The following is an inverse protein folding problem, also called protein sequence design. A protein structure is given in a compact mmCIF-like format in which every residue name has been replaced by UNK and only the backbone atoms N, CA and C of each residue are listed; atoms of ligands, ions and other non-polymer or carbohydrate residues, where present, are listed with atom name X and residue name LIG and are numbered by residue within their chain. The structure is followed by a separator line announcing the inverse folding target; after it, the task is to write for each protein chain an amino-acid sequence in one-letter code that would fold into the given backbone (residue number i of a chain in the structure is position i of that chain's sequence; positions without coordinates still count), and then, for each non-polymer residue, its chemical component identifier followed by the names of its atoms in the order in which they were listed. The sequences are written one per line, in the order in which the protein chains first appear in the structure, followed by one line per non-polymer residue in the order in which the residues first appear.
data_IF_154087663726
#
_entry.id   IF_154087663726
#
_cell.length_a   1.000
_cell.length_b   1.000
_cell.length_c   1.000
_cell.angle_alpha   90.00
_cell.angle_beta   90.00
_cell.angle_gamma   90.00
#
_symmetry.space_group_name_H-M   'P 1'
#
loop_
_entity.id
_entity.type
_entity.pdbx_description
1 polymer ?
#
# COMPACT_ATOMS: atom_id res chain seq x y z
N UNK A 1 60.44 43.55 -5.20
CA UNK A 1 58.60 43.46 -4.81
C UNK A 1 58.21 42.47 -5.66
N UNK A 2 58.05 41.41 -4.71
CA UNK A 2 57.37 39.87 -5.37
C UNK A 2 56.53 39.17 -4.39
N UNK A 3 55.38 39.03 -5.53
CA UNK A 3 54.46 38.11 -4.41
C UNK A 3 53.48 38.28 -3.13
N UNK A 4 52.20 38.53 -3.30
CA UNK A 4 51.32 37.35 -4.25
C UNK A 4 49.93 37.83 -4.35
N UNK A 5 49.21 37.78 -4.88
CA UNK A 5 47.71 37.93 -4.77
C UNK A 5 47.49 36.70 -4.64
N UNK A 6 46.83 35.92 -3.45
CA UNK A 6 45.69 35.10 -3.60
C UNK A 6 45.60 35.12 -1.58
N UNK A 7 44.30 35.96 -1.81
CA UNK A 7 43.47 35.83 -0.45
C UNK A 7 41.90 35.50 -1.31
N UNK A 8 41.71 34.54 -2.02
CA UNK A 8 40.30 34.22 -2.06
C UNK A 8 40.61 32.58 -1.40
N UNK A 9 39.59 32.02 -0.71
CA UNK A 9 39.23 30.44 -0.79
C UNK A 9 40.22 29.77 0.52
N UNK A 10 39.86 30.16 1.53
CA UNK A 10 40.28 29.32 2.85
C UNK A 10 39.12 29.66 3.78
N UNK A 11 37.69 29.35 4.04
CA UNK A 11 37.17 29.64 5.48
C UNK A 11 35.49 29.32 4.46
N UNK A 12 35.44 28.15 4.05
CA UNK A 12 33.91 27.17 3.64
C UNK A 12 34.33 26.10 3.09
N UNK A 13 34.93 25.11 4.00
CA UNK A 13 35.44 23.82 3.94
C UNK A 13 35.09 23.50 5.42
N UNK A 14 34.17 24.01 5.66
CA UNK A 14 34.03 23.37 7.79
C UNK A 14 32.84 22.40 7.92
N UNK A 15 33.48 21.13 7.35
CA UNK A 15 32.35 19.78 7.45
C UNK A 15 30.82 19.33 7.46
N UNK A 16 30.81 19.22 6.18
CA UNK A 16 30.22 17.96 5.87
C UNK A 16 30.81 16.35 5.58
N UNK A 17 31.26 16.64 6.68
CA UNK A 17 31.91 14.79 6.60
C UNK A 17 31.22 14.38 6.63
N UNK A 18 30.68 13.74 5.29
CA UNK A 18 29.80 12.47 4.96
C UNK A 18 30.30 11.42 4.97
N UNK A 19 30.44 10.67 5.92
CA UNK A 19 31.24 9.47 6.34
C UNK A 19 31.09 8.70 4.99
N UNK A 20 32.53 8.70 4.29
CA UNK A 20 32.88 6.96 3.22
C UNK A 20 32.57 6.04 4.13
N UNK A 21 31.85 5.37 3.94
CA UNK A 21 31.52 3.95 4.49
C UNK A 21 32.47 3.14 3.87
N UNK A 22 33.87 2.55 3.97
CA UNK A 22 34.61 1.48 4.03
C UNK A 22 33.97 0.23 3.83
N UNK A 23 33.87 -0.27 2.55
CA UNK A 23 33.25 -1.74 2.60
C UNK A 23 33.88 -2.89 2.67
N UNK A 24 34.08 -3.71 3.72
CA UNK A 24 33.83 -5.37 3.35
C UNK A 24 33.61 -6.07 4.51
N UNK A 25 32.88 -6.53 5.07
CA UNK A 25 33.13 -7.54 6.32
C UNK A 25 33.14 -9.19 5.57
N UNK A 26 34.30 -9.65 5.54
CA UNK A 26 34.52 -10.74 5.30
C UNK A 26 33.38 -11.93 6.19
N UNK A 27 32.43 -12.41 5.47
CA UNK A 27 31.68 -12.95 6.12
C UNK A 27 31.87 -14.74 6.79
N UNK A 28 33.36 -14.69 6.55
CA UNK A 28 33.95 -16.14 7.44
C UNK A 28 33.45 -15.97 8.77
N UNK A 29 33.29 -14.86 9.22
CA UNK A 29 32.94 -14.63 10.87
C UNK A 29 31.86 -14.78 11.27
N UNK A 30 30.27 -15.74 10.90
CA UNK A 30 29.22 -15.43 11.07
C UNK A 30 28.78 -16.51 11.34
N UNK A 31 29.20 -18.25 11.16
CA UNK A 31 28.56 -19.21 11.39
C UNK A 31 27.84 -19.36 12.67
N UNK A 32 27.04 -20.02 13.12
CA UNK A 32 26.37 -20.09 14.54
C UNK A 32 26.16 -18.44 14.85
N UNK A 33 26.30 -17.75 14.52
CA UNK A 33 25.95 -16.21 15.21
C UNK A 33 24.40 -15.56 14.63
N UNK A 34 24.36 -14.76 16.08
CA UNK A 34 23.07 -14.25 16.45
C UNK A 34 23.77 -12.40 16.34
N UNK A 35 22.79 -11.55 15.32
CA UNK A 35 23.31 -9.74 15.16
C UNK A 35 22.07 -9.20 13.99
N UNK A 36 22.45 -8.33 13.89
CA UNK A 36 22.03 -7.07 13.08
C UNK A 36 22.48 -6.95 12.20
N UNK A 37 22.12 -7.21 10.57
CA UNK A 37 22.30 -7.11 9.63
C UNK A 37 22.25 -5.67 8.97
N UNK A 38 22.94 -4.95 8.32
CA UNK A 38 22.45 -3.93 8.07
C UNK A 38 22.79 -3.44 6.41
N UNK A 39 21.67 -3.12 5.57
CA UNK A 39 21.99 -2.28 3.89
C UNK A 39 22.06 -1.27 4.32
N UNK A 40 23.00 -0.31 3.53
CA UNK A 40 23.31 0.79 3.14
C UNK A 40 22.41 1.00 1.54
N UNK A 41 21.32 2.42 1.49
CA UNK A 41 20.65 2.97 -0.07
C UNK A 41 21.64 4.12 -0.21
N UNK A 42 21.91 4.44 -1.27
CA UNK A 42 22.43 5.46 -2.33
C UNK A 42 23.18 6.06 -2.99
N UNK A 43 23.76 7.02 -4.15
CA UNK A 43 23.82 6.82 -5.22
C UNK A 43 25.31 7.75 -4.92
N UNK A 44 26.05 7.15 -6.31
CA UNK A 44 27.57 7.63 -6.26
C UNK A 44 28.14 7.20 -4.61
N UNK A 45 28.32 6.36 -4.46
CA UNK A 45 29.11 5.86 -2.96
C UNK A 45 29.00 6.88 -1.75
N UNK A 46 27.51 7.09 -1.55
CA UNK A 46 26.89 7.98 -0.14
C UNK A 46 26.05 7.62 -0.06
N UNK A 47 25.50 7.04 1.37
CA UNK A 47 24.88 6.14 1.83
C UNK A 47 23.57 7.50 2.35
N UNK A 48 22.32 7.60 1.81
CA UNK A 48 21.66 8.29 2.47
C UNK A 48 20.37 7.50 3.40
N UNK A 49 20.47 6.37 3.25
CA UNK A 49 19.60 5.56 4.07
C UNK A 49 19.77 3.93 4.74
N UNK A 50 19.33 3.74 5.27
CA UNK A 50 19.71 1.89 5.65
C UNK A 50 18.42 1.11 6.03
N UNK A 51 18.52 0.09 5.86
CA UNK A 51 17.60 -1.11 6.25
C UNK A 51 18.37 -2.25 7.37
N UNK A 52 17.83 -2.68 8.53
CA UNK A 52 18.48 -3.02 9.59
C UNK A 52 17.36 -4.58 9.62
N UNK A 53 18.03 -5.44 10.51
CA UNK A 53 17.54 -6.47 10.40
C UNK A 53 17.85 -8.04 11.43
N UNK A 54 17.57 -8.06 12.39
CA UNK A 54 17.87 -9.18 13.49
C UNK A 54 17.72 -10.58 12.50
N UNK A 55 19.31 -10.81 12.86
CA UNK A 55 19.44 -12.23 12.15
C UNK A 55 19.69 -13.50 12.50
N UNK A 56 19.52 -14.19 12.71
CA UNK A 56 19.83 -15.69 13.38
C UNK A 56 20.66 -16.56 12.12
N UNK A 57 21.90 -16.86 11.86
CA UNK A 57 22.52 -17.85 10.86
C UNK A 57 22.56 -19.21 11.82
N UNK A 58 22.41 -20.18 10.79
CA UNK A 58 22.42 -21.79 11.36
C UNK A 58 23.74 -21.85 10.34
N UNK A 59 24.07 -23.19 9.85
CA UNK A 59 25.33 -23.54 9.35
C UNK A 59 25.19 -23.93 8.06
N UNK A 60 24.07 -23.78 7.82
CA UNK A 60 23.39 -24.38 6.66
C UNK A 60 23.26 -23.55 5.27
N UNK A 61 23.69 -22.10 5.56
CA UNK A 61 24.18 -21.19 4.39
C UNK A 61 25.22 -20.91 4.04
N UNK A 62 25.80 -20.50 2.46
CA UNK A 62 26.88 -19.97 2.06
C UNK A 62 26.63 -18.53 1.85
N UNK A 63 27.33 -17.41 2.02
CA UNK A 63 27.67 -16.00 1.97
C UNK A 63 27.06 -15.07 0.71
N UNK A 64 27.51 -16.32 -0.37
CA UNK A 64 26.56 -15.61 -1.23
C UNK A 64 25.23 -15.43 -1.11
N UNK A 65 24.45 -16.61 -0.59
CA UNK A 65 23.40 -16.94 -0.60
C UNK A 65 22.39 -16.21 0.81
N UNK A 66 23.03 -16.19 1.82
CA UNK A 66 22.17 -14.92 2.50
C UNK A 66 22.72 -13.24 2.29
N UNK A 67 23.55 -13.21 1.21
CA UNK A 67 23.79 -11.54 0.80
C UNK A 67 22.28 -11.51 -0.44
N UNK A 68 22.00 -12.97 -1.31
CA UNK A 68 21.01 -13.13 -2.42
C UNK A 68 19.89 -12.75 -1.97
N UNK A 69 19.24 -13.66 -0.53
CA UNK A 69 18.37 -13.72 0.30
C UNK A 69 17.69 -12.34 0.93
N UNK A 70 18.65 -11.65 1.54
CA UNK A 70 18.46 -10.55 1.85
C UNK A 70 18.46 -9.38 0.91
N UNK A 71 18.77 -9.34 -0.20
CA UNK A 71 18.08 -8.46 -1.51
C UNK A 71 17.54 -8.59 -1.99
N UNK A 72 16.83 -9.89 -2.02
CA UNK A 72 15.16 -10.17 -2.50
C UNK A 72 14.30 -9.65 -1.50
N UNK A 73 14.87 -9.62 -0.13
CA UNK A 73 13.69 -8.47 1.14
C UNK A 73 14.29 -7.19 1.22
N UNK A 74 15.19 -6.24 0.19
CA UNK A 74 15.55 -4.71 0.36
C UNK A 74 14.19 -4.76 -0.17
N UNK A 75 12.77 -3.91 0.13
CA UNK A 75 11.73 -3.55 -0.03
C UNK A 75 12.10 -1.93 -1.23
N UNK A 76 12.87 -1.95 -2.15
CA UNK A 76 12.96 -0.42 -2.73
C UNK A 76 13.48 -1.53 -4.23
N UNK A 77 13.20 -0.51 -5.25
CA UNK A 77 13.46 -0.16 -6.67
C UNK A 77 14.82 0.07 -6.53
N UNK A 78 15.64 0.82 -5.77
CA UNK A 78 17.18 1.32 -5.80
C UNK A 78 18.18 0.44 -5.45
N UNK A 79 18.93 0.23 -6.12
CA UNK A 79 20.36 -0.93 -5.82
C UNK A 79 21.00 0.21 -4.68
N UNK A 80 21.49 -0.84 -3.65
CA UNK A 80 21.94 -0.89 -2.21
C UNK A 80 23.53 -0.52 -2.42
N UNK A 81 23.89 0.15 -2.05
CA UNK A 81 25.88 0.28 -1.94
C UNK A 81 26.52 -0.32 -0.81
N UNK A 82 26.14 -0.39 -0.46
CA UNK A 82 26.98 -1.62 0.70
C UNK A 82 26.31 -1.76 2.06
N UNK A 83 26.56 -3.11 2.71
CA UNK A 83 26.22 -4.02 3.77
C UNK A 83 27.08 -4.10 4.75
N UNK A 84 26.90 -4.35 6.20
CA UNK A 84 27.07 -4.84 7.37
C UNK A 84 26.54 -5.72 8.18
N UNK A 85 27.17 -6.34 9.02
CA UNK A 85 26.78 -7.20 9.61
C UNK A 85 27.42 -7.20 11.19
N UNK A 86 26.73 -6.49 12.71
CA UNK A 86 26.74 -6.39 13.66
C UNK A 86 26.24 -7.70 14.44
N UNK A 87 27.25 -8.22 14.81
CA UNK A 87 27.63 -9.52 15.79
C UNK A 87 26.59 -9.11 16.69
N UNK A 88 25.95 -10.00 17.60
CA UNK A 88 24.79 -10.11 18.84
C UNK A 88 24.67 -8.65 19.31
N UNK A 89 24.26 -7.66 18.03
CA UNK A 89 23.76 -6.63 18.32
C UNK A 89 21.77 -6.99 18.55
N UNK A 90 21.25 -6.27 19.30
CA UNK A 90 19.94 -5.80 19.06
C UNK A 90 19.50 -4.43 17.82
N UNK A 91 18.52 -4.08 17.51
CA UNK A 91 18.12 -3.19 17.29
C UNK A 91 18.42 -1.29 18.04
N UNK A 92 18.14 -1.74 19.55
CA UNK A 92 18.99 -0.57 19.97
C UNK A 92 20.26 -0.17 19.93
N UNK A 93 20.80 -1.58 19.82
CA UNK A 93 22.47 -1.41 19.88
C UNK A 93 23.02 -1.05 18.55
N UNK A 94 22.15 -1.44 17.52
CA UNK A 94 22.74 -0.69 15.97
C UNK A 94 21.94 0.37 16.05
N UNK A 95 21.24 1.35 16.31
CA UNK A 95 20.89 2.45 16.39
C UNK A 95 21.91 3.27 17.34
N UNK A 96 22.20 2.73 18.40
CA UNK A 96 23.30 3.11 18.87
C UNK A 96 24.72 3.22 18.25
N UNK A 97 25.14 2.49 17.79
CA UNK A 97 26.46 1.91 16.57
C UNK A 97 26.39 2.92 15.49
N UNK A 98 25.42 3.20 15.05
CA UNK A 98 24.83 4.01 13.72
C UNK A 98 24.95 5.33 14.17
N UNK A 99 24.25 6.08 15.03
CA UNK A 99 24.47 7.43 15.45
C UNK A 99 25.65 7.42 15.94
N UNK A 100 26.76 6.78 16.62
CA UNK A 100 28.41 6.54 16.87
C UNK A 100 28.84 6.51 15.43
N UNK A 101 28.72 6.32 14.43
CA UNK A 101 29.41 5.63 13.48
C UNK A 101 29.59 6.64 12.41
N UNK A 102 27.60 7.30 12.43
CA UNK A 102 27.12 8.57 12.09
C UNK A 102 28.12 10.05 12.24
N UNK A 103 28.09 10.16 13.35
CA UNK A 103 27.93 11.16 14.41
C UNK A 103 26.98 11.93 14.02
N UNK A 104 25.87 11.28 13.93
CA UNK A 104 24.37 11.86 14.38
C UNK A 104 23.60 11.64 15.47
N UNK A 105 22.27 12.35 15.54
CA UNK A 105 21.16 11.76 16.91
C UNK A 105 21.19 10.60 16.89
N UNK A 106 20.64 9.76 17.74
CA UNK A 106 19.66 8.83 17.73
C UNK A 106 17.90 9.01 17.29
N UNK A 107 18.05 10.19 16.69
CA UNK A 107 16.58 10.29 16.48
C UNK A 107 16.54 10.41 15.13
N UNK A 108 17.99 11.49 14.44
CA UNK A 108 18.50 11.51 13.14
C UNK A 108 18.62 10.02 12.69
N UNK A 109 19.30 9.40 13.24
CA UNK A 109 19.68 7.51 12.93
C UNK A 109 18.65 6.54 12.72
N UNK A 110 17.49 6.77 13.69
CA UNK A 110 15.86 6.58 13.51
C UNK A 110 15.33 6.98 12.14
N UNK A 111 15.56 7.79 11.82
CA UNK A 111 14.31 8.76 10.50
C UNK A 111 15.36 8.40 9.27
N UNK A 112 15.94 8.23 9.34
CA UNK A 112 16.99 7.66 8.21
C UNK A 112 16.66 6.05 7.89
N UNK A 113 16.33 5.44 8.17
CA UNK A 113 16.10 4.13 8.78
C UNK A 113 14.86 3.34 7.66
N UNK A 114 15.13 2.79 7.07
CA UNK A 114 13.95 1.93 5.69
C UNK A 114 13.32 0.76 6.00
N UNK A 115 12.40 0.82 7.32
CA UNK A 115 11.72 0.13 7.32
C UNK A 115 11.69 0.12 9.52
N UNK A 116 11.28 -1.36 9.95
CA UNK A 116 11.60 -1.27 11.41
C UNK A 116 12.72 -2.37 12.08
N UNK A 117 13.91 -2.70 12.17
CA UNK A 117 14.44 -3.34 12.81
C UNK A 117 13.95 -4.26 13.78
N UNK A 118 13.57 -3.99 14.99
CA UNK A 118 12.38 -4.51 15.65
C UNK A 118 11.75 -5.67 15.45
N UNK A 119 11.17 -5.04 14.07
CA UNK A 119 9.42 -5.96 13.95
C UNK A 119 10.30 -7.11 13.06
N UNK A 120 11.37 -6.95 12.63
CA UNK A 120 12.31 -8.25 11.70
C UNK A 120 13.26 -8.95 12.43
N UNK A 121 12.93 -10.62 12.89
CA UNK A 121 13.37 -11.36 12.87
C UNK A 121 13.38 -12.45 12.09
N UNK A 122 14.54 -12.34 11.54
CA UNK A 122 14.86 -13.75 10.91
C UNK A 122 15.70 -15.08 10.91
N UNK A 123 15.05 -15.75 10.92
CA UNK A 123 15.65 -17.01 11.03
C UNK A 123 16.02 -17.74 10.36
N UNK A 124 17.08 -17.93 9.51
CA UNK A 124 17.50 -18.73 8.02
C UNK A 124 17.73 -19.89 8.84
N UNK A 125 16.28 -20.56 9.38
CA UNK A 125 16.37 -22.22 8.95
C UNK A 125 15.68 -22.99 7.14
N UNK A 126 16.54 -23.82 6.80
CA UNK A 126 16.47 -24.65 5.71
C UNK A 126 15.19 -25.10 5.57
N UNK A 127 14.35 -24.89 5.37
CA UNK A 127 12.92 -25.52 5.33
C UNK A 127 12.81 -25.73 4.06
N UNK A 128 12.98 -27.56 3.88
CA UNK A 128 13.29 -28.19 2.67
C UNK A 128 12.39 -27.40 1.68
N UNK A 129 13.24 -26.46 0.39
CA UNK A 129 11.80 -26.49 -0.51
C UNK A 129 11.46 -25.35 -0.73
N UNK A 130 11.73 -24.08 -0.59
CA UNK A 130 11.20 -23.38 -2.45
C UNK A 130 11.91 -21.99 -1.92
N UNK A 131 12.92 -21.97 -3.61
CA UNK A 131 13.60 -20.77 -3.66
C UNK A 131 11.77 -19.71 -3.89
N UNK A 132 11.41 -18.61 -3.68
CA UNK A 132 10.39 -17.62 -4.26
C UNK A 132 11.65 -17.23 -5.64
N UNK A 133 11.16 -17.88 -6.79
CA UNK A 133 11.42 -17.66 -8.36
C UNK A 133 10.22 -17.07 -9.01
N UNK A 134 10.81 -15.89 -9.38
CA UNK A 134 9.72 -15.03 -10.43
C UNK A 134 9.95 -16.24 -11.96
N UNK A 135 9.71 -17.05 -12.18
CA UNK A 135 9.35 -18.29 -13.15
C UNK A 135 8.51 -17.22 -13.86
N UNK A 136 8.78 -17.23 -15.61
CA UNK A 136 7.56 -17.08 -16.39
C UNK A 136 6.72 -18.05 -16.13
N UNK A 137 6.16 -19.27 -16.09
CA UNK A 137 5.54 -20.32 -15.58
C UNK A 137 4.55 -19.84 -14.08
N UNK A 138 5.31 -19.51 -12.81
CA UNK A 138 4.26 -18.44 -12.04
C UNK A 138 3.36 -17.08 -12.46
N UNK A 139 3.92 -16.81 -13.55
CA UNK A 139 3.38 -15.61 -14.26
C UNK A 139 2.38 -16.03 -15.06
N UNK A 140 2.74 -17.19 -15.74
CA UNK A 140 1.48 -18.11 -16.85
C UNK A 140 0.23 -18.12 -15.85
N UNK A 141 0.66 -19.08 -14.43
CA UNK A 141 -0.27 -19.98 -14.01
C UNK A 141 -1.13 -18.12 -13.01
N UNK A 142 -0.82 -17.70 -12.48
CA UNK A 142 -1.42 -16.70 -11.49
C UNK A 142 -1.97 -15.30 -12.47
N UNK A 143 -1.65 -14.93 -13.44
CA UNK A 143 -2.29 -14.02 -14.18
C UNK A 143 -3.41 -13.73 -14.78
N UNK A 144 -4.13 -15.29 -14.90
CA UNK A 144 -5.15 -15.15 -15.09
C UNK A 144 -5.97 -15.16 -14.08
N UNK A 145 -5.45 -14.87 -12.76
CA UNK A 145 -6.92 -14.47 -11.52
C UNK A 145 -7.16 -12.89 -11.26
N UNK A 146 -6.05 -12.04 -11.85
CA UNK A 146 -5.74 -10.54 -11.93
C UNK A 146 -5.88 -9.74 -12.78
N UNK A 147 -6.25 -10.50 -14.77
CA UNK A 147 -5.53 -9.88 -15.55
C UNK A 147 -6.94 -9.04 -15.92
N UNK A 148 -8.24 -9.54 -15.49
CA UNK A 148 -9.29 -8.93 -15.99
C UNK A 148 -9.32 -7.47 -15.17
N UNK A 149 -8.67 -7.26 -14.00
CA UNK A 149 -8.81 -6.67 -12.91
C UNK A 149 -7.85 -5.64 -13.39
N UNK A 150 -6.32 -6.07 -13.68
CA UNK A 150 -5.41 -5.20 -14.45
C UNK A 150 -5.75 -4.68 -15.75
N UNK A 151 -6.59 -5.09 -16.43
CA UNK A 151 -7.13 -4.83 -17.53
C UNK A 151 -8.17 -3.07 -17.08
N UNK A 152 -9.03 -3.37 -16.18
CA UNK A 152 -9.98 -2.52 -16.29
C UNK A 152 -9.21 -1.06 -15.25
N UNK A 153 -8.39 -1.35 -14.15
CA UNK A 153 -7.23 -0.12 -13.68
C UNK A 153 -6.80 0.40 -14.76
N UNK A 154 -6.07 -0.22 -15.93
CA UNK A 154 -5.36 0.51 -16.95
C UNK A 154 -5.95 1.67 -17.64
N UNK A 155 -7.24 0.82 -17.77
CA UNK A 155 -8.33 1.87 -19.07
C UNK A 155 -8.62 2.67 -17.91
N UNK A 156 -8.67 2.76 -16.95
CA UNK A 156 -9.35 3.74 -15.63
C UNK A 156 -8.02 4.68 -15.59
N UNK A 157 -6.52 4.64 -16.27
CA UNK A 157 -6.06 5.42 -16.36
C UNK A 157 -5.13 5.20 -15.12
N UNK A 158 -5.28 3.96 -14.84
CA UNK A 158 -3.79 3.61 -12.98
C UNK A 158 -2.96 3.05 -13.94
N UNK A 159 -1.93 3.80 -13.53
CA UNK A 159 -0.12 3.31 -13.83
C UNK A 159 0.56 2.20 -12.92
N UNK A 160 0.61 0.84 -13.93
CA UNK A 160 1.26 -0.22 -12.76
C UNK A 160 2.83 0.02 -12.05
N UNK A 161 3.10 0.33 -11.01
CA UNK A 161 3.97 1.07 -10.31
C UNK A 161 5.13 -0.24 -9.94
N UNK A 162 4.51 -2.01 -9.62
CA UNK A 162 5.03 -2.98 -8.36
C UNK A 162 4.10 -4.49 -9.74
N UNK A 163 4.70 -5.47 -10.07
CA UNK A 163 4.36 -6.49 -10.26
C UNK A 163 5.30 -7.89 -9.62
N UNK A 164 4.87 -8.66 -8.97
CA UNK A 164 5.75 -9.64 -8.53
C UNK A 164 4.80 -10.66 -8.51
N UNK A 165 5.13 -11.89 -8.78
CA UNK A 165 4.28 -13.68 -8.67
C UNK A 165 5.58 -14.39 -8.16
N UNK A 166 5.10 -14.83 -7.35
CA UNK A 166 5.85 -15.95 -5.92
C UNK A 166 5.33 -17.05 -5.97
N UNK A 167 5.72 -18.21 -4.76
CA UNK A 167 5.16 -19.44 -4.90
C UNK A 167 4.91 -19.27 -3.25
N UNK A 168 5.12 -17.99 -2.74
CA UNK A 168 4.80 -18.13 -1.48
C UNK A 168 4.14 -16.31 -0.93
N UNK A 169 3.88 -16.32 0.03
CA UNK A 169 3.53 -14.95 0.57
C UNK A 169 4.58 -13.54 -0.31
N UNK A 170 4.17 -12.75 -0.70
CA UNK A 170 4.95 -11.21 -0.92
C UNK A 170 4.38 -9.90 -0.72
N UNK A 171 5.73 -9.22 -0.43
CA UNK A 171 5.31 -8.02 -0.22
C UNK A 171 6.05 -6.80 -0.98
N UNK A 172 5.60 -6.01 -0.99
CA UNK A 172 6.36 -4.82 -1.60
C UNK A 172 6.00 -3.29 -1.01
N UNK A 173 7.30 -2.51 -0.57
CA UNK A 173 7.26 -0.98 0.36
C UNK A 173 7.39 -0.25 -1.24
N UNK A 174 6.24 0.64 -1.23
CA UNK A 174 5.77 2.13 -2.53
C UNK A 174 6.20 3.16 -1.66
N UNK A 175 7.19 4.08 -2.40
CA UNK A 175 6.98 5.42 -1.62
C UNK A 175 5.38 6.10 -2.37
N UNK A 176 4.80 7.25 -1.45
CA UNK A 176 3.60 7.61 -1.78
C UNK A 176 3.94 8.72 -2.37
N UNK A 177 3.57 9.22 -3.67
CA UNK A 177 3.48 10.79 -4.32
C UNK A 177 2.84 11.46 -3.62
N UNK A 178 2.67 12.82 -3.45
CA UNK A 178 1.71 13.33 -2.83
C UNK A 178 0.71 13.49 -4.20
N UNK A 179 -0.36 13.99 -3.22
CA UNK A 179 -1.64 13.83 -4.38
C UNK A 179 -1.81 13.20 -5.16
N UNK A 180 -1.35 11.41 -4.99
CA UNK A 180 -1.89 10.18 -5.60
C UNK A 180 -2.74 9.92 -4.92
N UNK A 181 -2.78 8.15 -5.56
CA UNK A 181 -3.96 7.42 -4.87
C UNK A 181 -3.35 5.85 -5.48
N UNK A 182 -3.29 5.37 -4.51
CA UNK A 182 -2.80 3.85 -4.65
C UNK A 182 -3.70 2.54 -4.44
N UNK A 183 -3.84 1.95 -5.66
CA UNK A 183 -4.66 0.54 -5.74
C UNK A 183 -3.36 -1.12 -5.73
N UNK A 184 -3.81 -1.70 -4.84
CA UNK A 184 -3.20 -2.84 -5.21
C UNK A 184 -4.26 -4.15 -5.22
N UNK A 185 -3.93 -5.00 -6.35
CA UNK A 185 -4.79 -6.14 -6.67
C UNK A 185 -3.90 -7.66 -6.39
N UNK A 186 -4.21 -8.25 -6.01
CA UNK A 186 -3.62 -9.96 -5.87
C UNK A 186 -4.13 -10.82 -6.02
N UNK A 187 -3.56 -12.23 -6.24
CA UNK A 187 -4.39 -13.34 -6.06
C UNK A 187 -3.55 -14.06 -5.47
N UNK A 188 -3.93 -15.46 -4.26
CA UNK A 188 -3.37 -16.19 -3.67
C UNK A 188 -4.02 -17.97 -3.93
N UNK A 189 -2.89 -18.56 -3.88
CA UNK A 189 -3.78 -20.26 -4.30
C UNK A 189 -2.97 -20.70 -2.96
N UNK A 190 -3.44 -21.53 -2.44
CA UNK A 190 -3.60 -22.41 -1.66
C UNK A 190 -3.98 -23.88 -2.14
N UNK A 191 -3.46 -24.92 -1.54
CA UNK A 191 -3.90 -26.58 -2.03
C UNK A 191 -4.56 -27.24 -0.50
N UNK A 192 -4.65 -26.01 0.52
CA UNK A 192 -5.15 -26.22 1.26
C UNK A 192 -6.57 -25.22 1.72
N UNK A 193 -8.13 -25.54 1.78
CA UNK A 193 -9.15 -24.98 1.84
C UNK A 193 -9.02 -24.60 3.38
N UNK A 194 -9.85 -23.72 3.62
CA UNK A 194 -10.04 -22.71 5.24
C UNK A 194 -8.48 -21.95 5.65
N UNK A 195 -7.57 -21.66 4.41
CA UNK A 195 -6.71 -20.35 4.52
C UNK A 195 -7.66 -19.18 4.19
N UNK A 196 -7.13 -18.32 5.13
CA UNK A 196 -7.51 -17.05 5.00
C UNK A 196 -6.24 -15.64 4.99
N UNK A 197 -5.90 -15.69 3.63
CA UNK A 197 -5.08 -14.66 3.08
C UNK A 197 -5.91 -13.52 2.97
N UNK A 198 -5.01 -12.73 3.31
CA UNK A 198 -4.92 -11.09 3.14
C UNK A 198 -3.89 -10.28 2.43
N UNK A 199 -4.72 -9.02 1.83
CA UNK A 199 -3.84 -7.88 1.61
C UNK A 199 -4.04 -6.72 2.32
N UNK A 200 -2.74 -6.17 2.55
CA UNK A 200 -3.10 -5.11 2.96
C UNK A 200 -1.91 -4.18 2.92
N UNK A 201 -2.08 -2.79 3.05
CA UNK A 201 -0.89 -1.88 3.03
C UNK A 201 -1.03 -1.59 4.59
N UNK A 202 0.42 -1.37 5.03
CA UNK A 202 0.69 -0.42 6.55
C UNK A 202 1.89 0.83 6.13
N UNK A 203 1.51 1.46 6.96
CA UNK A 203 2.94 2.30 7.18
C UNK A 203 3.58 2.56 8.86
N UNK A 204 4.37 1.19 8.86
CA UNK A 204 5.17 0.83 10.10
C UNK A 204 3.96 0.20 10.47
N UNK A 205 3.51 0.17 11.82
CA UNK A 205 2.71 -0.62 12.46
C UNK A 205 0.67 -0.26 12.04
N UNK A 206 0.67 0.60 11.35
CA UNK A 206 -0.36 1.23 11.19
C UNK A 206 -1.06 0.73 10.13
N UNK A 207 -2.22 0.39 10.40
CA UNK A 207 -2.92 -0.75 8.87
C UNK A 207 -3.76 0.64 8.67
N UNK A 208 -3.26 0.91 6.97
CA UNK A 208 -3.66 2.05 6.39
C UNK A 208 -5.30 1.24 5.34
N UNK A 209 -5.01 0.38 5.13
CA UNK A 209 -6.00 -0.39 4.43
C UNK A 209 -5.81 -2.20 4.09
N UNK A 210 -6.85 -3.17 3.49
CA UNK A 210 -6.60 -3.87 3.85
C UNK A 210 -7.81 -4.96 3.63
N UNK A 211 -8.03 -6.12 3.05
CA UNK A 211 -8.69 -7.38 3.08
C UNK A 211 -8.62 -8.76 3.24
N UNK A 212 -9.48 -9.44 4.08
CA UNK A 212 -8.79 -10.60 4.47
C UNK A 212 -10.38 -11.32 4.11
N UNK A 213 -10.19 -12.54 3.40
CA UNK A 213 -11.06 -13.71 2.51
C UNK A 213 -10.30 -15.15 2.57
N UNK A 214 -11.72 -16.29 2.70
CA UNK A 214 -11.57 -17.24 2.84
C UNK A 214 -10.75 -17.66 1.06
N UNK A 215 -10.08 -18.74 1.31
CA UNK A 215 -9.73 -19.43 -0.30
C UNK A 215 -11.37 -20.91 -0.02
N UNK A 216 -11.94 -20.62 -0.85
CA UNK A 216 -13.02 -21.48 -1.32
C UNK A 216 -12.91 -22.25 -2.71
N UNK A 217 -12.22 -22.09 -3.50
CA UNK A 217 -11.66 -22.76 -4.83
C UNK A 217 -10.46 -23.34 -4.83
N UNK A 218 -9.12 -23.29 -4.14
CA UNK A 218 -7.97 -23.01 -4.52
C UNK A 218 -7.48 -21.76 -4.71
N UNK A 219 -7.95 -20.88 -5.13
CA UNK A 219 -7.57 -19.37 -5.02
C UNK A 219 -8.32 -18.32 -4.30
N UNK A 220 -8.15 -17.42 -4.01
CA UNK A 220 -8.55 -15.76 -4.02
C UNK A 220 -8.26 -14.81 -4.50
N UNK A 221 -8.86 -13.74 -5.27
CA UNK A 221 -8.47 -12.41 -5.68
C UNK A 221 -8.57 -11.86 -4.43
N UNK A 222 -7.82 -10.71 -4.29
CA UNK A 222 -7.88 -9.99 -3.32
C UNK A 222 -7.36 -8.19 -3.62
N UNK A 223 -8.16 -7.16 -2.97
CA UNK A 223 -7.44 -5.93 -3.27
C UNK A 223 -7.71 -4.66 -2.15
N UNK A 224 -6.74 -4.03 -2.32
CA UNK A 224 -6.86 -2.54 -1.62
C UNK A 224 -6.53 -1.45 -2.65
N UNK A 225 -7.87 -0.64 -2.38
CA UNK A 225 -8.67 0.19 -3.25
C UNK A 225 -8.70 1.37 -3.09
N UNK A 226 -8.10 2.16 -4.05
CA UNK A 226 -8.14 3.59 -4.12
C UNK A 226 -7.57 4.35 -2.55
N UNK A 227 -6.59 3.47 -2.25
CA UNK A 227 -5.84 4.26 -0.81
C UNK A 227 -4.86 5.58 -1.06
N UNK A 228 -5.75 6.66 -0.76
CA UNK A 228 -5.11 8.10 -0.77
C UNK A 228 -4.59 7.93 1.22
N UNK A 229 -3.94 8.77 1.17
CA UNK A 229 -2.86 8.70 2.23
C UNK A 229 -2.75 9.92 2.33
N UNK A 230 -2.86 10.68 3.92
CA UNK A 230 -2.08 12.44 4.50
C UNK A 230 -0.52 12.36 3.41
N UNK A 231 -0.04 13.68 3.36
CA UNK A 231 0.64 14.16 2.67
C UNK A 231 2.28 13.50 3.92
N UNK A 232 1.79 13.15 4.90
CA UNK A 232 2.67 13.27 6.48
C UNK A 232 3.06 11.60 6.38
N UNK A 233 2.27 10.65 5.46
CA UNK A 233 2.74 9.15 5.37
C UNK A 233 3.10 8.67 4.01
N UNK A 234 4.84 8.56 3.66
CA UNK A 234 5.63 8.74 2.69
C UNK A 234 5.63 8.09 2.03
N UNK A 235 5.21 6.56 2.28
CA UNK A 235 5.44 5.27 2.24
C UNK A 235 4.39 4.07 2.80
N UNK A 236 4.08 2.83 1.81
CA UNK A 236 3.29 2.11 2.35
C UNK A 236 3.57 0.49 1.94
N UNK A 237 3.76 0.00 2.86
CA UNK A 237 4.29 -1.45 2.48
C UNK A 237 2.80 -2.67 2.54
N UNK A 238 2.67 -3.10 1.19
CA UNK A 238 1.59 -3.78 0.64
C UNK A 238 1.96 -5.24 1.34
N UNK A 239 1.40 -6.08 1.87
CA UNK A 239 1.64 -7.03 2.15
C UNK A 239 0.64 -8.32 1.41
N UNK A 240 0.88 -9.33 1.35
CA UNK A 240 -0.12 -10.70 0.84
C UNK A 240 0.38 -11.68 1.78
N UNK A 241 -0.36 -12.09 2.17
CA UNK A 241 0.14 -13.37 3.28
C UNK A 241 -1.10 -14.03 4.08
N UNK A 242 -0.93 -15.63 4.58
CA UNK A 242 -2.25 -16.28 5.00
C UNK A 242 -1.88 -16.34 6.75
N UNK A 243 -1.14 -15.37 7.47
CA UNK A 243 -1.28 -15.56 8.85
C UNK A 243 -0.34 -16.15 9.22
N UNK A 244 1.00 -16.73 8.43
CA UNK A 244 1.51 -18.03 8.85
C UNK A 244 1.34 -18.85 8.29
N UNK A 245 0.19 -19.52 7.44
CA UNK A 245 -0.44 -20.54 6.93
C UNK A 245 0.79 -20.82 5.17
N UNK A 246 0.68 -21.63 5.32
CA UNK A 246 1.51 -21.74 3.83
C UNK A 246 0.58 -21.88 2.39
N UNK A 247 1.12 -20.77 1.64
CA UNK A 247 -0.07 -20.58 0.28
C UNK A 247 1.01 -21.78 -0.67
N UNK A 248 0.01 -21.54 -1.57
CA UNK A 248 0.95 -22.77 -2.99
C UNK A 248 1.25 -21.76 -3.87
N UNK A 249 0.79 -20.20 -3.86
CA UNK A 249 1.57 -19.33 -4.50
C UNK A 249 0.62 -17.82 -4.42
N UNK A 250 1.70 -16.57 -4.64
CA UNK A 250 0.84 -15.35 -4.41
C UNK A 250 1.48 -14.34 -5.44
N UNK A 251 0.91 -13.31 -6.11
CA UNK A 251 0.61 -12.01 -6.57
C UNK A 251 0.22 -10.85 -6.23
N UNK A 252 1.21 -9.88 -6.29
CA UNK A 252 0.99 -8.56 -6.08
C UNK A 252 1.57 -7.80 -7.45
N UNK A 253 0.58 -6.73 -7.99
CA UNK A 253 0.02 -5.65 -8.44
C UNK A 253 -0.07 -4.87 -8.35
N UNK A 254 1.20 -3.60 -7.81
CA UNK A 254 0.06 -1.96 -7.14
C UNK A 254 0.04 -0.90 -8.67
N UNK A 255 -0.59 -0.48 -8.25
CA UNK A 255 -0.86 0.68 -9.10
C UNK A 255 -0.91 2.31 -8.39
N UNK A 256 -0.34 3.21 -9.13
CA UNK A 256 -0.80 4.31 -9.15
C UNK A 256 -1.66 5.65 -9.70
N UNK A 257 -1.87 6.53 -9.74
CA UNK A 257 -2.92 7.55 -9.87
C UNK A 257 -2.85 8.90 -9.42
N UNK A 258 -2.53 9.76 -10.51
CA UNK A 258 -3.09 11.61 -9.59
C UNK A 258 -4.59 11.33 -9.55
N UNK A 259 -4.29 11.96 -8.05
CA UNK A 259 -5.92 11.81 -7.48
C UNK A 259 -6.39 13.35 -7.75
N UNK A 260 -7.64 13.15 -8.69
CA UNK A 260 -8.84 14.06 -9.16
C UNK A 260 -10.06 14.08 -8.85
N UNK A 261 -10.77 14.23 -6.86
CA UNK A 261 -11.65 14.22 -6.95
C UNK A 261 -12.69 14.55 -7.44
N UNK A 262 -12.97 15.62 -8.43
CA UNK A 262 -13.81 16.20 -9.40
C UNK A 262 -13.93 15.44 -10.67
N UNK A 263 -13.00 15.21 -11.47
CA UNK A 263 -13.08 13.87 -12.32
C UNK A 263 -13.74 12.86 -11.79
N UNK A 264 -13.14 11.78 -10.67
CA UNK A 264 -13.54 10.47 -10.36
C UNK A 264 -14.66 10.91 -10.28
N UNK A 265 -15.08 11.58 -9.10
CA UNK A 265 -17.11 12.18 -9.07
C UNK A 265 -17.89 11.80 -10.69
N UNK A 266 -17.51 12.86 -11.44
CA UNK A 266 -18.04 12.94 -12.33
C UNK A 266 -17.98 11.40 -13.58
N UNK A 267 -16.93 11.50 -13.67
CA UNK A 267 -17.08 9.66 -14.63
C UNK A 267 -17.20 8.50 -13.34
N UNK A 268 -17.59 8.93 -11.84
CA UNK A 268 -18.79 7.86 -11.48
C UNK A 268 -20.11 7.85 -11.58
N UNK A 269 -20.28 9.34 -11.46
CA UNK A 269 -21.88 9.94 -12.04
C UNK A 269 -22.48 9.37 -13.19
N UNK A 270 -21.39 9.31 -14.44
CA UNK A 270 -21.86 8.79 -16.02
C UNK A 270 -21.87 7.71 -15.71
N UNK A 271 -20.66 6.45 -15.21
CA UNK A 271 -20.87 5.07 -15.28
C UNK A 271 -22.02 4.67 -13.94
N UNK A 272 -22.85 5.41 -13.53
CA UNK A 272 -24.01 4.51 -13.53
C UNK A 272 -25.00 3.93 -14.19
N UNK A 273 -24.76 4.55 -15.45
CA UNK A 273 -25.44 4.55 -16.78
C UNK A 273 -25.11 2.65 -17.13
N UNK A 274 -23.82 2.34 -16.76
CA UNK A 274 -23.65 1.08 -17.41
C UNK A 274 -23.52 0.56 -16.13
N UNK A 275 -24.36 0.38 -14.99
CA UNK A 275 -24.41 -0.42 -13.36
C UNK A 275 -23.23 -0.48 -13.13
N UNK A 276 -22.32 0.57 -12.76
CA UNK A 276 -20.88 1.16 -12.81
C UNK A 276 -19.73 -0.11 -12.76
N UNK A 277 -19.83 -0.83 -14.41
CA UNK A 277 -19.44 -2.21 -14.71
C UNK A 277 -18.32 -1.78 -14.70
N UNK A 278 -17.45 -0.53 -15.19
CA UNK A 278 -15.82 -0.57 -14.99
C UNK A 278 -15.26 -0.20 -13.36
N UNK A 279 -15.84 -0.06 -12.39
CA UNK A 279 -16.15 0.38 -10.98
C UNK A 279 -16.02 -0.73 -10.02
N UNK A 280 -16.71 -1.91 -10.85
CA UNK A 280 -16.64 -3.11 -9.56
C UNK A 280 -15.42 -3.93 -9.79
N UNK A 281 -14.57 -4.09 -8.84
CA UNK A 281 -13.38 -4.54 -8.26
C UNK A 281 -14.05 -5.72 -8.16
N UNK A 282 -13.24 -6.32 -6.75
CA UNK A 282 -13.33 -7.50 -5.81
C UNK A 282 -15.05 -7.89 -5.31
N UNK A 283 -15.69 -9.14 -6.02
CA UNK A 283 -16.65 -9.15 -5.47
C UNK A 283 -16.83 -10.11 -4.37
N UNK A 284 -17.66 -9.19 -3.49
CA UNK A 284 -18.45 -9.74 -2.11
C UNK A 284 -19.00 -10.64 -2.10
N UNK A 285 -19.92 -10.49 -1.20
CA UNK A 285 -20.51 -11.91 -0.37
C UNK A 285 -22.33 -11.04 -1.14
N UNK A 286 -23.07 -12.17 -0.99
CA UNK A 286 -24.77 -11.60 -1.63
C UNK A 286 -25.24 -11.02 -0.27
N UNK A 287 -26.09 -9.72 -0.19
CA UNK A 287 -26.48 -10.00 1.03
C UNK A 287 -27.71 -10.51 0.94
N UNK A 288 -28.55 -10.20 2.54
CA UNK A 288 -29.47 -10.70 3.21
C UNK A 288 -30.84 -10.85 1.63
N UNK A 289 -31.01 -9.35 1.06
CA UNK A 289 -31.95 -8.92 0.06
C UNK A 289 -31.39 -9.46 -1.19
N UNK A 290 -30.88 -10.18 -1.07
CA UNK A 290 -30.09 -11.02 -2.42
C UNK A 290 -29.26 -10.12 -3.29
N UNK A 291 -28.83 -9.13 -3.11
CA UNK A 291 -27.96 -8.10 -3.78
C UNK A 291 -27.07 -8.68 -3.59
N UNK A 292 -26.07 -8.16 -5.18
CA UNK A 292 -24.53 -8.81 -5.23
C UNK A 292 -23.84 -7.43 -4.71
N UNK A 293 -22.54 -7.73 -3.43
CA UNK A 293 -21.77 -6.69 -3.35
C UNK A 293 -20.83 -6.92 -4.45
N UNK A 294 -20.17 -5.68 -4.44
CA UNK A 294 -18.38 -5.85 -5.31
C UNK A 294 -18.07 -4.27 -4.70
N UNK A 295 -17.09 -4.78 -4.04
CA UNK A 295 -15.65 -3.72 -3.72
C UNK A 295 -15.31 -2.84 -4.55
N UNK A 296 -15.87 -1.67 -4.61
CA UNK A 296 -15.64 -0.84 -5.92
C UNK A 296 -13.98 0.04 -6.05
N UNK A 297 -13.32 0.06 -6.89
CA UNK A 297 -12.02 0.02 -7.50
C UNK A 297 -11.73 2.03 -7.01
N UNK A 298 -12.90 2.66 -7.14
CA UNK A 298 -12.39 4.28 -7.19
C UNK A 298 -13.49 4.27 -5.75
N UNK A 299 -13.00 4.80 -4.77
CA UNK A 299 -13.32 5.05 -3.29
C UNK A 299 -13.55 6.97 -3.07
N UNK A 300 -13.25 7.54 -4.27
CA UNK A 300 -13.50 8.71 -4.59
C UNK A 300 -12.47 9.70 -3.33
N UNK A 301 -11.06 8.84 -2.81
CA UNK A 301 -9.65 8.63 -1.86
C UNK A 301 -10.55 8.87 -0.83
N UNK A 302 -11.61 8.32 -0.27
CA UNK A 302 -12.11 7.85 1.19
C UNK A 302 -11.66 6.16 1.27
N UNK A 303 -11.73 5.73 2.32
CA UNK A 303 -11.34 4.51 2.71
C UNK A 303 -11.91 3.14 2.05
N UNK A 304 -12.75 2.92 1.91
CA UNK A 304 -13.83 2.03 1.36
C UNK A 304 -14.90 2.53 0.78
N UNK A 305 -15.23 2.09 -0.68
CA UNK A 305 -16.48 2.20 -1.23
C UNK A 305 -16.96 0.34 -1.96
N UNK A 306 -18.47 0.44 -2.04
CA UNK A 306 -19.22 -0.93 -2.56
C UNK A 306 -19.58 -0.60 -3.99
N UNK A 307 -20.53 -1.39 -4.87
CA UNK A 307 -21.12 -1.43 -5.07
C UNK A 307 -22.52 -2.23 -5.16
N UNK A 308 -23.74 -2.37 -5.02
CA UNK A 308 -24.87 -3.26 -4.66
C UNK A 308 -25.37 -3.13 -6.00
N UNK A 309 -25.83 -4.34 -6.59
CA UNK A 309 -26.54 -4.98 -7.81
C UNK A 309 -27.54 -5.50 -7.38
N UNK A 310 -28.90 -4.92 -7.79
CA UNK A 310 -30.07 -6.15 -7.93
C UNK A 310 -30.61 -5.88 -9.36
N UNK A 311 -31.78 -6.62 -9.56
CA UNK A 311 -32.87 -7.10 -10.63
C UNK A 311 -33.35 -5.76 -11.01
N UNK A 312 -33.03 -4.51 -9.89
CA UNK A 312 -33.98 -3.26 -9.87
C UNK A 312 -33.32 -2.12 -10.01
N UNK A 313 -31.95 -2.34 -9.32
CA UNK A 313 -31.07 -0.95 -9.15
C UNK A 313 -29.60 -0.97 -9.31
N UNK A 314 -28.95 -0.25 -9.13
CA UNK A 314 -27.45 -0.41 -8.61
C UNK A 314 -27.01 0.75 -7.72
N UNK A 315 -26.12 0.74 -6.72
CA UNK A 315 -25.86 1.52 -5.89
C UNK A 315 -25.06 1.57 -5.71
N UNK A 316 -24.16 3.08 -5.90
CA UNK A 316 -22.42 2.89 -5.24
C UNK A 316 -22.70 3.76 -3.58
N UNK A 317 -21.78 3.39 -2.88
CA UNK A 317 -22.35 3.09 -1.84
C UNK A 317 -20.89 3.76 -0.91
N UNK A 318 -20.83 5.03 -0.01
CA UNK A 318 -19.21 5.09 0.66
C UNK A 318 -20.09 5.34 2.57
N UNK A 319 -19.45 4.61 2.96
CA UNK A 319 -19.66 4.54 4.22
C UNK A 319 -18.45 5.67 5.07
N UNK A 320 -19.49 6.73 5.50
CA UNK A 320 -18.05 8.15 6.25
C UNK A 320 -18.67 7.61 8.02
N UNK A 321 -17.48 7.43 8.32
CA UNK A 321 -17.48 7.59 10.16
C UNK A 321 -16.94 9.03 10.67
N UNK A 322 -17.92 9.67 11.23
CA UNK A 322 -17.16 10.99 11.49
C UNK A 322 -16.01 10.94 13.04
N UNK A 323 -16.40 9.53 13.42
CA UNK A 323 -14.48 9.54 14.24
C UNK A 323 -12.97 9.73 13.25
N UNK A 324 -13.72 8.85 11.69
CA UNK A 324 -12.08 9.36 10.81
C UNK A 324 -12.19 10.49 10.45
N UNK A 325 -10.77 11.06 10.47
CA UNK A 325 -10.52 12.49 10.16
C UNK A 325 -10.85 12.36 8.74
N UNK A 326 -10.26 11.44 7.41
CA UNK A 326 -10.92 11.50 6.16
C UNK A 326 -12.04 11.76 5.84
N UNK A 327 -12.85 11.74 6.52
CA UNK A 327 -14.26 12.26 6.56
C UNK A 327 -14.46 13.57 5.92
N UNK A 328 -13.83 14.39 7.07
CA UNK A 328 -14.27 16.02 6.76
C UNK A 328 -13.36 16.33 5.56
N UNK A 329 -12.39 15.47 4.78
CA UNK A 329 -11.29 15.51 3.70
C UNK A 329 -12.47 15.75 2.56
N UNK A 330 -13.17 14.11 2.96
CA UNK A 330 -14.11 14.15 1.58
C UNK A 330 -15.22 14.84 1.47
N UNK A 331 -16.05 15.08 2.84
CA UNK A 331 -17.09 16.22 2.71
C UNK A 331 -16.98 17.57 1.88
N UNK A 332 -15.38 18.11 2.54
CA UNK A 332 -15.50 19.65 1.61
C UNK A 332 -14.82 19.24 0.54
N UNK A 333 -14.63 18.29 -0.12
CA UNK A 333 -14.42 18.13 -1.30
C UNK A 333 -15.32 17.77 -2.56
N UNK A 334 -16.54 16.94 -1.64
CA UNK A 334 -17.65 16.67 -1.90
C UNK A 334 -18.93 18.09 -2.37
N UNK A 335 -18.52 18.64 -1.27
CA UNK A 335 -19.18 20.39 -0.66
C UNK A 335 -19.35 20.84 -2.73
N UNK A 336 -18.03 20.95 -3.18
CA UNK A 336 -17.11 21.93 -4.21
C UNK A 336 -18.27 21.12 -5.49
N UNK A 337 -18.17 20.13 -5.79
CA UNK A 337 -19.21 19.29 -6.76
C UNK A 337 -20.68 19.27 -6.79
N UNK A 338 -20.96 19.20 -5.54
CA UNK A 338 -22.23 18.84 -5.63
C UNK A 338 -23.15 20.73 -5.41
N UNK A 339 -22.13 21.76 -5.48
CA UNK A 339 -22.56 22.79 -5.54
C UNK A 339 -22.73 23.26 -6.98
N UNK A 340 -22.10 22.52 -7.90
CA UNK A 340 -22.15 22.54 -9.41
C UNK A 340 -23.47 22.12 -10.20
N UNK A 341 -24.29 20.97 -9.39
CA UNK A 341 -24.85 19.83 -9.66
C UNK A 341 -26.32 20.56 -10.54
N UNK A 342 -26.66 22.01 -9.74
CA UNK A 342 -27.88 22.42 -10.11
C UNK A 342 -27.55 23.48 -11.43
N UNK A 343 -26.39 23.21 -11.90
CA UNK A 343 -26.43 23.84 -13.43
C UNK A 343 -26.25 23.24 -14.22
N UNK A 344 -25.86 21.38 -13.74
CA UNK A 344 -26.12 20.49 -14.83
C UNK A 344 -27.48 20.04 -14.69
N UNK A 345 -28.28 20.87 -14.21
CA UNK A 345 -29.63 20.52 -14.39
C UNK A 345 -30.56 19.36 -13.40
N UNK A 346 -29.35 19.19 -12.21
CA UNK A 346 -30.25 18.53 -10.64
C UNK A 346 -31.16 19.68 -10.12
N UNK A 347 -31.87 19.02 -9.63
CA UNK A 347 -32.31 19.22 -8.27
C UNK A 347 -32.19 18.79 -7.11
N UNK A 348 -32.22 19.67 -5.93
CA UNK A 348 -31.94 19.24 -4.53
C UNK A 348 -33.03 19.31 -3.62
N UNK A 349 -33.16 18.20 -2.51
CA UNK A 349 -34.13 18.54 -1.84
C UNK A 349 -33.35 18.06 -0.08
N UNK A 350 -33.68 18.61 1.05
CA UNK A 350 -33.29 18.38 1.97
C UNK A 350 -34.57 18.17 3.41
N UNK A 351 -34.45 17.17 3.61
CA UNK A 351 -35.35 16.61 4.86
C UNK A 351 -34.55 16.06 5.63
N UNK A 352 -35.29 15.30 7.19
CA UNK A 352 -35.07 14.65 8.32
C UNK A 352 -35.39 13.39 7.47
N UNK A 353 -34.21 12.25 7.69
CA UNK A 353 -34.88 10.71 8.00
C UNK A 353 -35.71 10.33 9.09
N UNK A 354 -36.11 9.16 9.44
CA UNK A 354 -36.40 8.38 10.56
C UNK A 354 -35.91 8.72 11.50
N UNK A 355 -34.47 8.49 11.60
CA UNK A 355 -34.13 8.21 12.21
C UNK A 355 -33.48 10.03 13.16
N UNK A 356 -33.96 11.00 12.38
CA UNK A 356 -33.64 12.11 12.43
C UNK A 356 -32.31 13.13 12.38
N UNK A 357 -31.60 12.32 11.33
CA UNK A 357 -30.27 12.98 10.42
C UNK A 357 -30.86 13.64 9.09
N UNK A 358 -30.16 14.63 8.93
CA UNK A 358 -30.02 15.38 7.42
C UNK A 358 -30.08 14.62 6.74
N UNK A 359 -30.84 14.64 5.62
CA UNK A 359 -30.41 14.07 4.13
C UNK A 359 -30.92 15.27 3.26
N UNK A 360 -29.65 15.19 2.66
CA UNK A 360 -29.85 16.00 1.01
C UNK A 360 -29.45 15.05 -0.45
N UNK A 361 -30.82 14.80 -0.96
CA UNK A 361 -31.38 13.91 -2.07
C UNK A 361 -30.69 15.07 -3.77
N UNK A 362 -30.45 14.16 -4.82
CA UNK A 362 -30.40 15.11 -5.57
C UNK A 362 -30.69 14.05 -6.75
N UNK A 363 -32.05 14.98 -7.59
CA UNK A 363 -32.77 14.30 -8.55
C UNK A 363 -32.34 14.56 -10.02
N UNK A 364 -32.13 14.07 -11.27
CA UNK A 364 -32.26 14.59 -12.57
C UNK A 364 -33.36 13.99 -13.03
N UNK A 365 -34.08 14.90 -13.72
CA UNK A 365 -35.13 14.39 -14.46
C UNK A 365 -36.12 13.32 -13.85
N UNK A 366 -36.30 13.57 -12.34
CA UNK A 366 -37.46 12.67 -12.06
C UNK A 366 -36.43 11.74 -11.07
N UNK A 367 -35.39 11.40 -11.53
CA UNK A 367 -34.85 10.37 -10.97
C UNK A 367 -33.83 10.29 -9.85
N UNK A 368 -33.95 9.80 -8.79
CA UNK A 368 -32.74 10.17 -7.88
C UNK A 368 -31.76 9.35 -8.40
N UNK A 369 -30.54 10.54 -8.16
CA UNK A 369 -29.13 10.04 -8.71
C UNK A 369 -28.19 10.17 -7.30
N UNK A 370 -28.31 11.15 -6.27
CA UNK A 370 -27.43 11.33 -5.47
C UNK A 370 -28.03 11.23 -4.04
N UNK A 371 -27.43 10.77 -2.75
CA UNK A 371 -28.02 11.10 -1.91
C UNK A 371 -26.83 10.93 -0.60
N UNK A 372 -26.56 11.87 0.20
CA UNK A 372 -25.63 12.09 1.26
C UNK A 372 -26.81 12.21 2.86
N UNK A 373 -26.84 10.96 3.14
CA UNK A 373 -27.76 10.58 4.15
C UNK A 373 -26.96 10.56 5.47
N UNK A 374 -27.07 11.25 6.45
CA UNK A 374 -26.59 11.28 8.18
C UNK A 374 -27.06 10.26 9.19
N UNK A 375 -26.77 9.50 9.81
CA UNK A 375 -27.22 8.66 10.78
C UNK A 375 -26.56 9.02 12.54
N UNK A 376 -27.47 10.14 12.94
CA UNK A 376 -26.37 10.65 14.06
C UNK A 376 -26.06 10.07 15.08
N UNK A 377 -26.95 8.83 15.79
CA UNK A 377 -27.27 8.05 16.90
C UNK A 377 -26.02 6.94 16.35
N UNK A 378 -25.67 6.58 14.73
CA UNK A 378 -24.21 5.51 15.00
C UNK A 378 -23.74 6.59 14.81
N UNK A 379 -22.96 7.73 14.77
CA UNK A 379 -21.82 8.56 14.36
C UNK A 379 -21.34 8.32 12.77
N UNK A 380 -22.34 7.84 11.75
CA UNK A 380 -22.22 7.74 10.65
C UNK A 380 -23.06 8.34 9.67
N UNK A 381 -22.11 8.88 8.04
CA UNK A 381 -23.08 9.62 7.07
C UNK A 381 -22.68 8.13 5.98
N UNK A 382 -23.58 8.09 4.46
CA UNK A 382 -23.54 7.74 3.47
C UNK A 382 -23.45 8.47 2.82
N UNK A 383 -22.76 8.47 1.47
CA UNK A 383 -22.79 8.96 0.33
C UNK A 383 -23.44 7.94 -0.29
N UNK A 384 -24.01 8.24 -1.13
CA UNK A 384 -24.66 7.34 -2.46
C UNK A 384 -24.72 8.32 -3.99
N UNK A 385 -24.58 7.04 -5.25
CA UNK A 385 -24.70 7.01 -6.58
C UNK A 385 -25.85 6.32 -7.01
N UNK A 386 -27.06 6.18 -7.27
CA UNK A 386 -28.10 5.52 -7.89
C UNK A 386 -28.46 5.32 -9.14
N UNK A 387 -28.78 4.25 -9.67
CA UNK A 387 -29.28 4.37 -11.10
C UNK A 387 -30.10 2.77 -10.97
N UNK A 388 -31.51 3.51 -11.49
CA UNK A 388 -33.17 2.55 -11.42
C UNK A 388 -32.53 1.74 -12.47
N UNK A 389 -33.07 0.51 -12.84
CA UNK A 389 -32.71 -0.35 -14.11
C UNK A 389 -34.06 0.22 -15.40
#
# INVERSE_FOLDING_TARGET
MKKNIIFFLLVIISNILCAQIQSSASLERWKNKKGTFVLWYGEGGKAREYAAFTVKFDDSYEENQVVEELKKKAYKSSKYSTYEFLENYDCNQTYAHLARSLNMSLRDVKDLRNGNCADVNYSFVKSAQEIPVFTPENKSKMSPYVEQEEKLLIAQGWKKVYEDYQSAACAAEIRFLPGHSYTAIGAVTSNKGGVFPMIAAYNGNHLLGGIKKNIENNFVSLGVYDLKEDISVIKGTYLIDASGEPVSGACLLIFEKPFDFKRSFYNLLEARQNGFKNYKGMKGNITENNQQIYYSNDALGYKEAKILESNDDYEYIIVLDFDNPKTLLFLDNLDVVMKELPALGFTSENYKNEAGGDVTEFKKNGEEVIMLASYPAKNTAYFYIFKKK
#
